data_IF_844493568861
#
_entry.id   IF_844493568861
#
_cell.length_a   1.000
_cell.length_b   1.000
_cell.length_c   1.000
_cell.angle_alpha   90.00
_cell.angle_beta   90.00
_cell.angle_gamma   90.00
#
_symmetry.space_group_name_H-M   'P 1'
#
loop_
_entity.id
_entity.type
_entity.pdbx_description
1 polymer ?
#
# COMPACT_ATOMS: atom_id res chain seq x y z
N UNK A 1 18.11 13.76 3.72
CA UNK A 1 16.55 14.81 2.67
C UNK A 1 17.72 14.25 1.60
N UNK A 2 16.60 13.56 0.57
CA UNK A 2 16.38 13.75 -0.80
C UNK A 2 15.35 14.66 -1.43
N UNK A 3 15.33 15.39 -2.74
CA UNK A 3 14.28 15.99 -3.41
C UNK A 3 14.06 15.88 -4.73
N UNK A 4 12.80 15.62 -5.55
CA UNK A 4 12.21 16.10 -6.57
C UNK A 4 11.53 17.07 -6.66
N UNK A 5 12.04 17.71 -8.11
CA UNK A 5 10.98 18.96 -8.15
C UNK A 5 9.41 18.50 -8.12
N UNK A 6 8.62 18.78 -7.80
CA UNK A 6 7.07 18.92 -7.92
C UNK A 6 6.36 19.28 -9.34
N UNK A 7 5.10 19.39 -9.70
CA UNK A 7 4.32 19.38 -10.53
C UNK A 7 4.85 21.66 -10.73
N UNK A 8 4.98 21.84 -10.17
CA UNK A 8 5.15 23.16 -10.22
C UNK A 8 6.51 23.99 -10.14
N UNK A 9 6.61 25.04 -10.30
CA UNK A 9 7.83 25.56 -10.00
C UNK A 9 8.06 25.64 -8.23
N UNK A 10 6.95 25.95 -7.66
CA UNK A 10 7.27 26.04 -5.69
C UNK A 10 6.77 25.14 -5.37
N UNK A 11 7.05 24.19 -5.82
CA UNK A 11 6.46 22.92 -5.49
C UNK A 11 7.76 21.58 -5.30
N UNK A 12 8.13 21.24 -4.89
CA UNK A 12 8.78 19.47 -4.41
C UNK A 12 8.21 18.89 -3.69
N UNK A 13 8.31 17.25 -4.49
CA UNK A 13 8.60 15.71 -3.60
C UNK A 13 9.83 15.60 -2.51
N UNK A 14 9.80 15.71 -1.67
CA UNK A 14 10.38 15.27 -0.13
C UNK A 14 10.67 13.96 0.13
N UNK A 15 11.78 13.77 0.05
CA UNK A 15 11.95 11.92 0.69
C UNK A 15 13.26 12.27 2.29
N UNK A 16 12.44 11.92 3.19
CA UNK A 16 13.21 12.38 4.30
C UNK A 16 13.32 10.80 4.90
N UNK A 17 14.65 10.30 5.47
CA UNK A 17 15.23 9.35 5.40
C UNK A 17 15.25 10.09 7.30
N UNK A 18 14.15 9.08 8.30
CA UNK A 18 14.75 9.20 9.73
C UNK A 18 15.35 7.75 10.44
N UNK A 19 14.89 8.00 11.57
CA UNK A 19 15.35 6.36 12.37
C UNK A 19 14.27 6.71 13.32
N UNK A 20 13.68 5.91 13.86
CA UNK A 20 13.00 5.72 15.15
C UNK A 20 13.42 4.49 15.94
N UNK A 21 13.04 3.96 17.26
CA UNK A 21 13.27 3.46 18.11
C UNK A 21 11.81 3.07 18.92
N UNK A 22 11.73 1.46 19.00
CA UNK A 22 10.80 1.24 19.12
C UNK A 22 10.57 0.88 20.65
N UNK A 23 9.77 0.87 21.27
CA UNK A 23 9.62 0.68 22.93
C UNK A 23 10.28 0.08 23.54
N UNK A 24 10.92 -0.41 24.42
CA UNK A 24 11.80 -1.36 24.73
C UNK A 24 12.72 -2.23 23.96
N UNK A 25 13.01 -1.63 23.04
CA UNK A 25 13.74 -1.99 21.53
C UNK A 25 15.18 -1.03 21.48
N UNK A 26 16.39 -1.24 21.37
CA UNK A 26 17.31 -0.01 21.30
C UNK A 26 17.86 0.32 19.89
N UNK A 27 17.70 -1.21 19.24
CA UNK A 27 17.78 -1.37 17.77
C UNK A 27 16.83 0.14 17.18
N UNK A 28 18.15 0.75 16.13
CA UNK A 28 17.60 2.15 15.22
C UNK A 28 16.52 1.62 14.18
N UNK A 29 15.56 1.80 13.98
CA UNK A 29 14.99 1.25 12.30
C UNK A 29 14.86 2.39 11.79
N UNK A 30 15.17 1.86 10.77
CA UNK A 30 14.87 3.28 9.34
C UNK A 30 13.52 3.19 8.85
N UNK A 31 13.03 5.02 8.56
CA UNK A 31 12.13 4.50 7.88
C UNK A 31 12.44 6.21 6.80
N UNK A 32 11.34 6.13 5.81
CA UNK A 32 11.73 6.99 4.63
C UNK A 32 10.10 7.66 4.88
N UNK A 33 9.55 8.89 5.29
CA UNK A 33 8.89 9.62 4.69
C UNK A 33 8.73 10.44 3.19
N UNK A 34 7.76 10.45 2.95
CA UNK A 34 7.71 11.32 1.41
C UNK A 34 6.26 11.82 1.73
N UNK A 35 6.65 13.43 0.95
CA UNK A 35 6.27 14.65 1.40
C UNK A 35 5.87 15.34 0.20
N UNK A 36 4.87 15.94 -0.21
CA UNK A 36 4.38 16.91 -1.11
C UNK A 36 4.60 18.41 -0.69
N UNK A 37 5.26 19.22 -0.74
CA UNK A 37 6.18 20.64 -0.19
C UNK A 37 5.60 21.59 -1.15
N UNK A 38 4.65 22.62 -0.92
CA UNK A 38 4.43 23.31 -1.51
C UNK A 38 4.27 24.92 -1.05
N UNK A 39 4.87 26.02 -1.93
CA UNK A 39 4.64 27.40 -1.38
C UNK A 39 3.04 27.67 -1.24
N UNK A 40 2.96 28.47 0.19
CA UNK A 40 1.68 28.90 0.20
C UNK A 40 1.50 30.61 -0.42
N UNK A 41 0.75 31.38 -0.59
CA UNK A 41 0.27 32.77 -1.12
C UNK A 41 1.20 33.59 -0.74
N UNK A 42 1.82 33.42 0.52
CA UNK A 42 2.81 34.43 1.43
C UNK A 42 4.49 34.10 1.07
N UNK A 43 4.67 33.11 0.48
CA UNK A 43 5.79 32.57 0.36
C UNK A 43 6.13 31.39 1.20
N UNK A 44 5.88 31.03 1.90
CA UNK A 44 6.28 30.05 2.84
C UNK A 44 6.15 28.55 2.75
N UNK A 45 6.86 27.73 2.92
CA UNK A 45 7.07 26.19 2.38
C UNK A 45 6.21 25.81 3.98
N UNK A 46 4.99 24.79 3.28
CA UNK A 46 4.41 23.96 3.77
C UNK A 46 4.07 22.37 3.42
N UNK A 47 4.00 21.34 3.63
CA UNK A 47 3.75 20.37 3.30
C UNK A 47 2.26 20.15 3.11
N UNK A 48 2.03 19.80 1.75
CA UNK A 48 0.57 19.49 1.42
C UNK A 48 -0.21 18.42 2.48
N UNK A 49 -1.38 18.67 3.29
CA UNK A 49 -2.11 17.97 3.92
C UNK A 49 -3.07 17.58 3.68
N UNK A 50 -3.59 17.52 2.41
CA UNK A 50 -4.74 17.25 1.70
C UNK A 50 -4.62 16.05 1.25
N UNK A 51 -6.24 15.55 1.93
CA UNK A 51 -6.51 13.81 1.35
C UNK A 51 -6.28 13.64 -0.31
N UNK A 52 -5.22 13.46 -1.03
CA UNK A 52 -5.31 13.02 -2.65
C UNK A 52 -6.19 11.77 -2.81
N UNK A 53 -7.16 11.42 -3.26
CA UNK A 53 -7.09 10.34 -3.83
C UNK A 53 -6.67 9.86 -5.05
N UNK A 54 -6.30 8.79 -5.07
CA UNK A 54 -5.37 8.02 -6.61
C UNK A 54 -5.65 8.91 -8.14
N UNK A 55 -6.91 9.44 -8.11
CA UNK A 55 -7.22 10.26 -9.24
C UNK A 55 -6.49 11.41 -8.98
N UNK A 56 -6.21 12.10 -8.17
CA UNK A 56 -5.36 13.23 -8.23
C UNK A 56 -3.67 13.64 -8.90
N UNK A 57 -3.94 14.73 -9.22
CA UNK A 57 -2.37 14.46 -9.96
C UNK A 57 -1.28 14.76 -9.45
N UNK A 58 -1.35 15.34 -8.27
CA UNK A 58 0.15 14.78 -7.22
C UNK A 58 0.40 13.03 -6.90
N UNK A 59 -0.77 12.83 -6.58
CA UNK A 59 -0.81 11.31 -6.05
C UNK A 59 -0.30 10.45 -7.50
N UNK A 60 -0.56 10.76 -8.74
CA UNK A 60 -0.20 10.41 -10.12
C UNK A 60 1.20 10.56 -9.88
N UNK A 61 1.47 11.78 -10.23
CA UNK A 61 3.20 12.46 -10.24
C UNK A 61 4.06 11.56 -9.05
N UNK A 62 3.68 11.26 -7.79
CA UNK A 62 4.14 10.69 -7.24
C UNK A 62 4.24 9.69 -7.17
N UNK A 63 3.78 8.86 -7.58
CA UNK A 63 3.42 7.64 -8.24
C UNK A 63 4.66 7.03 -9.38
N UNK A 64 4.15 8.04 -10.29
CA UNK A 64 5.38 7.66 -10.93
C UNK A 64 6.75 8.42 -11.27
N UNK A 65 7.02 8.83 -9.59
CA UNK A 65 8.90 9.18 -9.57
C UNK A 65 9.22 8.22 -8.70
N UNK A 66 8.39 7.29 -8.09
CA UNK A 66 8.76 5.95 -7.80
C UNK A 66 9.04 5.02 -8.88
N UNK A 67 9.32 5.71 -10.01
CA UNK A 67 9.81 4.48 -11.02
C UNK A 67 11.19 5.11 -11.35
N UNK A 68 11.39 6.56 -11.09
CA UNK A 68 12.51 6.78 -11.46
C UNK A 68 14.10 6.12 -10.48
N UNK A 69 14.90 6.46 -11.70
CA UNK A 69 15.68 5.02 -11.13
C UNK A 69 16.63 5.76 -9.55
N UNK A 70 16.78 6.46 -9.92
CA UNK A 70 17.39 7.35 -8.13
C UNK A 70 16.64 7.49 -6.88
N UNK A 71 14.96 7.64 -7.00
CA UNK A 71 14.14 7.29 -6.14
C UNK A 71 13.75 5.13 -5.79
N UNK A 72 14.12 4.70 -6.58
CA UNK A 72 14.03 2.88 -6.55
C UNK A 72 15.57 3.10 -6.16
N UNK A 73 16.22 3.22 -6.55
CA UNK A 73 18.00 3.07 -5.21
C UNK A 73 17.85 3.56 -3.96
N UNK A 74 17.30 4.92 -3.66
CA UNK A 74 16.72 5.48 -3.08
C UNK A 74 15.98 4.23 -1.31
N UNK A 75 15.17 3.92 -2.12
CA UNK A 75 13.94 2.95 -1.74
C UNK A 75 14.31 1.96 -1.17
N UNK A 76 15.65 1.02 -2.25
CA UNK A 76 16.07 -0.11 -2.18
C UNK A 76 17.28 0.26 -1.28
N UNK A 77 17.74 1.35 -0.60
CA UNK A 77 18.69 1.97 -0.01
C UNK A 77 18.16 1.26 1.80
N UNK A 78 17.45 2.46 1.85
CA UNK A 78 16.43 1.93 2.65
C UNK A 78 15.99 0.99 3.52
N UNK A 79 15.39 0.09 2.26
CA UNK A 79 14.78 -0.95 2.60
C UNK A 79 15.82 -2.11 2.96
N UNK A 80 16.85 -2.15 2.55
CA UNK A 80 18.22 -2.73 2.77
C UNK A 80 18.73 -2.87 4.35
N UNK A 81 18.69 -1.28 4.58
CA UNK A 81 19.25 -1.12 6.18
C UNK A 81 17.91 -1.50 7.35
N UNK A 82 16.62 -1.16 6.82
CA UNK A 82 15.06 -1.74 7.23
C UNK A 82 15.69 -3.44 7.47
N UNK A 83 15.79 -4.28 6.72
CA UNK A 83 16.08 -5.52 6.80
C UNK A 83 17.43 -5.91 7.08
N UNK A 84 18.73 -5.60 7.18
CA UNK A 84 19.78 -5.52 8.08
C UNK A 84 19.33 -5.23 9.84
N UNK A 85 18.70 -3.87 10.11
CA UNK A 85 18.34 -3.76 10.96
C UNK A 85 17.89 -4.94 12.21
N UNK A 86 16.63 -5.44 11.23
CA UNK A 86 15.71 -6.48 11.88
C UNK A 86 16.59 -7.87 11.91
N UNK A 87 17.36 -8.30 10.66
CA UNK A 87 18.72 -9.18 10.86
C UNK A 87 19.47 -9.23 11.87
N UNK A 88 19.66 -8.01 12.62
CA UNK A 88 20.33 -8.37 13.71
C UNK A 88 19.92 -8.27 15.04
N UNK A 89 18.23 -7.86 15.03
CA UNK A 89 17.75 -8.21 16.02
C UNK A 89 16.99 -8.85 16.12
N UNK A 90 16.84 -9.76 16.67
CA UNK A 90 15.43 -10.51 16.84
C UNK A 90 14.19 -10.48 17.88
N UNK A 91 14.61 -9.25 18.32
CA UNK A 91 13.58 -8.48 19.28
C UNK A 91 12.72 -7.86 18.18
N UNK A 92 13.45 -7.36 17.69
CA UNK A 92 13.13 -6.31 16.66
C UNK A 92 12.05 -6.80 15.50
N UNK A 93 12.71 -7.69 15.27
CA UNK A 93 11.68 -8.43 13.78
C UNK A 93 10.11 -9.21 14.68
N UNK A 94 10.44 -9.95 16.03
CA UNK A 94 9.34 -10.60 16.65
C UNK A 94 8.07 -8.50 16.92
N UNK A 95 8.31 -7.67 17.29
CA UNK A 95 7.70 -6.48 17.66
C UNK A 95 7.20 -6.05 16.32
N UNK A 96 8.18 -6.24 15.34
CA UNK A 96 7.28 -5.95 14.25
C UNK A 96 6.22 -6.39 13.43
N UNK A 97 6.81 -8.21 13.47
CA UNK A 97 5.62 -8.94 13.20
C UNK A 97 4.34 -8.99 14.01
N UNK A 98 4.38 -8.59 15.18
CA UNK A 98 3.39 -8.10 16.20
C UNK A 98 2.36 -7.28 15.92
N UNK A 99 3.13 -6.18 15.19
CA UNK A 99 2.78 -4.73 15.12
C UNK A 99 1.62 -4.99 13.79
N UNK A 100 1.43 -6.41 12.97
CA UNK A 100 1.09 -6.71 11.58
C UNK A 100 -0.31 -7.60 12.18
N UNK A 101 -0.55 -7.87 13.63
CA UNK A 101 -1.56 -8.44 13.91
C UNK A 101 -3.03 -7.43 14.11
N UNK A 102 -2.82 -6.03 14.05
CA UNK A 102 -3.89 -5.18 13.98
C UNK A 102 -3.91 -4.77 12.37
N UNK A 103 -4.57 -5.41 11.73
CA UNK A 103 -5.92 -4.84 10.92
C UNK A 103 -4.83 -3.79 9.87
N UNK A 104 -4.23 -4.25 8.62
CA UNK A 104 -4.52 -3.46 7.14
C UNK A 104 -3.27 -4.40 5.88
N UNK A 105 -4.38 -5.95 6.07
CA UNK A 105 -3.67 -6.44 4.60
C UNK A 105 -4.27 -5.61 3.20
N UNK A 106 -3.02 -4.50 3.03
CA UNK A 106 -2.82 -4.42 1.42
C UNK A 106 -1.65 -4.77 1.05
N UNK A 107 -1.52 -6.18 1.15
CA UNK A 107 -0.56 -6.59 -0.20
C UNK A 107 -1.25 -6.22 -1.40
N UNK A 108 -1.06 -4.89 -1.97
CA UNK A 108 -0.83 -4.92 -3.39
C UNK A 108 -0.94 -6.74 -4.15
N UNK A 109 -2.02 -7.40 -4.49
CA UNK A 109 -1.65 -8.84 -5.17
C UNK A 109 -1.79 -8.51 -6.43
N UNK A 110 -0.74 -8.71 -7.49
CA UNK A 110 -1.06 -7.94 -8.50
C UNK A 110 -2.27 -8.84 -9.39
N UNK A 111 -2.40 -8.47 -10.66
CA UNK A 111 -3.42 -8.57 -11.27
C UNK A 111 -3.16 -9.77 -11.98
N UNK A 112 -3.79 -11.38 -12.07
CA UNK A 112 -3.97 -11.96 -12.44
C UNK A 112 -2.94 -13.54 -11.99
N UNK A 113 -3.20 -13.31 -10.26
CA UNK A 113 -2.92 -13.60 -9.18
C UNK A 113 -4.02 -14.67 -8.85
N UNK A 114 -4.59 -15.71 -8.48
CA UNK A 114 -5.34 -17.11 -7.92
C UNK A 114 -5.69 -17.26 -7.19
N UNK A 115 -7.04 -16.11 -6.38
CA UNK A 115 -6.79 -16.46 -4.87
C UNK A 115 -7.96 -17.76 -4.64
N UNK A 116 -7.49 -18.24 -3.45
CA UNK A 116 -9.16 -19.18 -2.86
C UNK A 116 -9.44 -18.49 -1.98
N UNK A 117 -10.92 -18.90 -2.26
CA UNK A 117 -11.92 -18.63 -1.16
C UNK A 117 -11.77 -19.33 0.31
N UNK A 118 -11.77 -18.55 1.31
CA UNK A 118 -11.53 -18.75 2.30
C UNK A 118 -12.93 -20.05 3.31
N UNK A 119 -14.04 -18.85 3.23
CA UNK A 119 -15.19 -19.15 3.47
C UNK A 119 -16.10 -18.98 2.63
N UNK A 120 -17.22 -19.73 2.76
CA UNK A 120 -18.64 -18.80 1.81
C UNK A 120 -18.91 -17.57 1.94
N UNK A 121 -18.73 -17.30 0.64
CA UNK A 121 -18.90 -15.17 0.50
C UNK A 121 -19.90 -14.79 -0.35
N UNK A 122 -20.57 -13.81 -0.24
CA UNK A 122 -21.24 -12.91 -1.20
C UNK A 122 -20.13 -12.20 -2.10
N UNK A 123 -20.93 -12.79 -3.42
CA UNK A 123 -20.66 -11.70 -4.52
C UNK A 123 -20.89 -10.54 -4.94
N UNK A 124 -20.34 -9.50 -5.02
CA UNK A 124 -21.29 -8.01 -5.16
C UNK A 124 -21.53 -7.36 -6.52
N UNK A 125 -22.07 -6.28 -6.56
CA UNK A 125 -22.18 -5.96 -7.63
C UNK A 125 -21.16 -4.49 -8.20
N UNK A 126 -20.46 -3.92 -6.22
CA UNK A 126 -19.57 -3.18 -6.11
C UNK A 126 -18.60 -3.38 -5.40
N UNK A 127 -17.73 -2.18 -5.34
CA UNK A 127 -16.59 -2.80 -3.71
C UNK A 127 -17.64 -1.79 -2.63
N UNK A 128 -18.59 -2.36 -1.97
CA UNK A 128 -19.49 -1.98 -0.83
C UNK A 128 -19.89 -3.06 0.11
N UNK A 129 -20.12 -3.23 0.97
CA UNK A 129 -21.15 -4.08 1.69
C UNK A 129 -22.72 -3.92 1.24
N UNK A 130 -23.05 -2.27 0.90
CA UNK A 130 -24.44 -2.08 0.72
C UNK A 130 -24.82 -2.13 -0.81
N UNK A 131 -23.71 -3.07 -1.83
CA UNK A 131 -23.94 -3.56 -2.82
C UNK A 131 -24.86 -4.83 -3.45
N UNK A 132 -25.87 -4.88 -4.61
CA UNK A 132 -26.57 -5.82 -4.37
C UNK A 132 -25.31 -6.79 -4.51
N UNK A 133 -26.49 -8.33 -4.35
CA UNK A 133 -25.18 -9.62 -4.16
C UNK A 133 -25.77 -10.39 -5.10
N UNK A 134 -24.95 -10.30 -6.28
CA UNK A 134 -24.96 -11.39 -7.62
C UNK A 134 -24.88 -12.68 -7.18
N UNK A 135 -24.53 -13.44 -6.58
CA UNK A 135 -24.81 -14.31 -5.85
C UNK A 135 -23.52 -14.85 -4.84
N UNK A 136 -22.93 -16.05 -4.87
CA UNK A 136 -21.63 -16.55 -3.71
C UNK A 136 -20.84 -17.90 -4.02
N UNK A 137 -20.09 -17.59 -3.69
CA UNK A 137 -18.63 -18.40 -3.88
C UNK A 137 -18.48 -19.63 -2.65
N UNK A 138 -18.62 -20.54 -2.90
CA UNK A 138 -18.03 -21.75 -1.54
C UNK A 138 -16.39 -21.30 -1.58
N UNK A 139 -16.09 -22.15 -0.11
CA UNK A 139 -14.79 -22.26 0.47
C UNK A 139 -14.16 -22.90 0.10
N UNK A 140 -13.33 -22.97 -0.43
CA UNK A 140 -12.00 -23.36 -1.24
C UNK A 140 -12.32 -23.28 -3.31
N UNK A 141 -12.91 -21.95 -3.27
CA UNK A 141 -13.17 -21.71 -4.76
C UNK A 141 -12.03 -20.88 -5.18
N UNK A 142 -11.58 -21.06 -6.22
CA UNK A 142 -10.24 -20.25 -7.01
C UNK A 142 -11.21 -19.25 -7.49
N UNK A 143 -10.26 -18.29 -7.70
CA UNK A 143 -10.57 -17.01 -8.49
C UNK A 143 -9.75 -16.11 -8.76
N UNK A 144 -9.72 -16.02 -10.28
CA UNK A 144 -8.50 -15.22 -10.42
C UNK A 144 -8.96 -13.37 -10.33
N UNK A 145 -7.33 -12.68 -9.61
CA UNK A 145 -8.06 -11.39 -9.50
C UNK A 145 -8.22 -10.72 -10.45
N UNK A 146 -8.62 -9.44 -10.85
CA UNK A 146 -8.77 -8.83 -11.92
C UNK A 146 -8.88 -7.32 -11.68
N UNK A 147 -8.39 -7.24 -10.50
CA UNK A 147 -8.22 -5.64 -10.07
C UNK A 147 -8.08 -5.74 -8.52
N UNK A 148 -8.52 -4.25 -7.94
CA UNK A 148 -8.73 -4.30 -6.04
C UNK A 148 -9.53 -2.66 -6.45
N UNK A 149 -10.14 -2.40 -5.46
CA UNK A 149 -11.00 -1.19 -5.11
C UNK A 149 -10.93 -1.14 -3.65
N UNK A 150 -9.91 -0.69 -3.01
CA UNK A 150 -9.77 -0.53 -1.33
C UNK A 150 -9.82 -2.05 -0.71
N UNK A 151 -10.81 -2.09 0.14
CA UNK A 151 -10.90 -3.98 0.56
C UNK A 151 -11.73 -5.02 -0.36
N UNK A 152 -11.86 -4.40 -1.18
CA UNK A 152 -12.64 -5.22 -2.58
C UNK A 152 -11.75 -5.71 -3.41
N UNK A 153 -11.57 -7.51 -3.99
CA UNK A 153 -11.34 -7.54 -4.98
C UNK A 153 -12.19 -7.93 -6.31
N UNK A 154 -11.97 -7.49 -7.35
CA UNK A 154 -12.35 -7.48 -8.41
C UNK A 154 -11.90 -8.45 -9.26
N UNK A 155 -13.69 -9.67 -9.34
CA UNK A 155 -13.62 -10.86 -10.46
C UNK A 155 -14.38 -10.69 -11.15
N UNK A 156 -13.82 -11.76 -12.42
CA UNK A 156 -15.18 -12.04 -13.39
C UNK A 156 -15.79 -13.01 -12.46
N UNK A 157 -17.61 -13.09 -12.55
CA UNK A 157 -18.42 -13.56 -12.20
C UNK A 157 -19.37 -13.82 -13.26
N UNK A 158 -18.98 -14.93 -13.81
CA UNK A 158 -20.22 -15.41 -15.10
C UNK A 158 -20.53 -14.19 -16.11
N UNK A 159 -18.90 -13.92 -16.80
CA UNK A 159 -18.86 -12.66 -17.16
C UNK A 159 -19.27 -10.78 -16.86
N UNK A 160 -19.76 -11.29 -15.70
CA UNK A 160 -20.23 -9.76 -15.31
C UNK A 160 -18.69 -9.63 -14.24
N UNK A 161 -18.26 -7.95 -14.10
CA UNK A 161 -17.42 -7.52 -13.34
C UNK A 161 -18.18 -7.73 -12.05
N UNK A 162 -17.49 -8.44 -10.65
CA UNK A 162 -18.17 -8.40 -9.70
C UNK A 162 -16.87 -8.22 -8.67
N UNK A 163 -17.13 -8.49 -7.50
CA UNK A 163 -16.56 -7.74 -6.20
C UNK A 163 -16.37 -8.68 -4.70
N UNK A 164 -15.88 -9.13 -4.54
CA UNK A 164 -15.51 -9.90 -3.12
C UNK A 164 -14.19 -9.45 -2.08
N UNK A 165 -14.56 -9.39 -0.98
CA UNK A 165 -14.20 -8.70 -0.28
C UNK A 165 -13.06 -9.52 0.59
N UNK A 166 -11.74 -8.70 0.50
CA UNK A 166 -10.19 -9.24 0.65
C UNK A 166 -10.29 -10.23 1.59
N UNK A 167 -10.64 -10.17 2.89
CA UNK A 167 -10.65 -10.59 3.84
C UNK A 167 -11.01 -12.25 4.23
N UNK A 168 -11.90 -12.50 2.75
CA UNK A 168 -12.40 -13.94 2.51
C UNK A 168 -11.68 -14.45 1.16
N UNK A 169 -10.62 -14.10 1.32
CA UNK A 169 -9.27 -14.42 -0.22
C UNK A 169 -7.89 -14.85 0.58
N UNK A 170 -7.42 -15.57 0.06
CA UNK A 170 -6.17 -15.79 0.13
C UNK A 170 -5.28 -16.02 -1.01
N UNK A 171 -4.08 -15.86 -1.43
CA UNK A 171 -3.16 -16.10 -2.51
C UNK A 171 -2.82 -17.69 -2.19
N UNK A 172 -2.72 -18.48 -3.39
CA UNK A 172 -2.61 -19.91 -3.46
C UNK A 172 -1.22 -19.89 -3.16
N UNK A 173 -0.92 -20.43 -2.36
CA UNK A 173 0.56 -21.12 -2.07
C UNK A 173 0.91 -22.15 -3.09
N UNK A 174 1.90 -22.36 -3.42
CA UNK A 174 1.71 -23.60 -4.45
C UNK A 174 2.65 -24.79 -3.31
#
# INVERSE_FOLDING_TARGET
MYTKKGLDDDSYVVYSCFYYICQGIDTKVPALAEFYVVKDTDGNWKIDGAVHDDSDEITKYEVSLRQDDDVKELKDKVKKLYDDAQASDPALTTFLEGLGEDDTGSEDTAEGTILVVTEDCNVRAAASSDAEILGGLSAGTEVEKKGEDGEWVQIDYDGTEAYVHNSLLQEKTE
#
